data_IF_280808134904
#
_entry.id   IF_280808134904
#
_cell.length_a   1.000
_cell.length_b   1.000
_cell.length_c   1.000
_cell.angle_alpha   90.00
_cell.angle_beta   90.00
_cell.angle_gamma   90.00
#
_symmetry.space_group_name_H-M   'P 1'
#
loop_
_entity.id
_entity.type
_entity.pdbx_description
1 polymer ?
#
# COMPACT_ATOMS: atom_id res chain seq x y z
N UNK A 1 -19.72 -35.55 13.52
CA UNK A 1 -20.22 -34.57 12.50
C UNK A 1 -19.07 -33.05 12.27
N UNK A 2 -17.36 -32.95 11.99
CA UNK A 2 -17.39 -31.91 12.02
C UNK A 2 -17.51 -31.03 10.64
N UNK A 3 -18.35 -29.89 10.73
CA UNK A 3 -18.50 -29.04 9.75
C UNK A 3 -17.45 -28.28 9.59
N UNK A 4 -16.89 -29.00 8.45
CA UNK A 4 -15.78 -28.81 7.71
C UNK A 4 -15.81 -26.74 7.38
N UNK A 5 -15.33 -25.97 8.63
CA UNK A 5 -15.40 -24.45 7.84
C UNK A 5 -15.07 -24.14 6.54
N UNK A 6 -16.05 -23.67 5.81
CA UNK A 6 -15.62 -22.98 4.55
C UNK A 6 -14.48 -22.33 4.49
N UNK A 7 -13.47 -22.73 3.50
CA UNK A 7 -12.50 -21.40 3.53
C UNK A 7 -13.11 -20.04 2.97
N UNK A 8 -13.02 -18.97 3.49
CA UNK A 8 -13.35 -17.86 3.08
C UNK A 8 -12.05 -17.35 2.14
N UNK A 9 -13.12 -16.77 0.84
CA UNK A 9 -12.69 -16.63 -0.26
C UNK A 9 -11.18 -15.65 -0.30
N UNK A 10 -10.17 -15.21 -1.14
CA UNK A 10 -9.48 -14.44 -0.44
C UNK A 10 -9.91 -13.16 -1.02
N UNK A 11 -10.82 -12.50 -1.90
CA UNK A 11 -11.36 -11.78 -1.95
C UNK A 11 -12.39 -11.21 -0.71
N UNK A 12 -13.38 -12.27 -0.57
CA UNK A 12 -14.32 -11.80 0.07
C UNK A 12 -13.46 -11.28 1.61
N UNK A 13 -12.31 -11.88 2.01
CA UNK A 13 -11.31 -12.31 3.65
C UNK A 13 -10.59 -10.54 3.58
N UNK A 14 -10.24 -10.13 2.21
CA UNK A 14 -9.36 -8.81 1.20
C UNK A 14 -10.98 -7.55 2.03
N UNK A 15 -12.53 -8.02 0.95
CA UNK A 15 -13.13 -6.85 0.62
C UNK A 15 -13.63 -6.98 2.62
N UNK A 16 -13.43 -7.70 3.36
CA UNK A 16 -14.19 -7.89 4.65
C UNK A 16 -13.49 -7.14 5.44
N UNK A 17 -12.25 -7.47 5.43
CA UNK A 17 -11.28 -6.65 6.08
C UNK A 17 -11.17 -5.16 5.68
N UNK A 18 -11.37 -4.56 4.77
CA UNK A 18 -11.38 -3.03 4.28
C UNK A 18 -12.53 -2.55 4.77
N UNK A 19 -14.05 -3.17 4.49
CA UNK A 19 -14.92 -2.41 5.06
C UNK A 19 -14.88 -2.69 6.54
N UNK A 20 -14.59 -3.00 7.37
CA UNK A 20 -14.49 -3.28 8.65
C UNK A 20 -13.93 -2.35 9.34
N UNK A 21 -12.84 -1.76 8.54
CA UNK A 21 -12.23 -0.39 8.70
C UNK A 21 -13.14 0.97 8.81
N UNK A 22 -14.36 0.78 7.98
CA UNK A 22 -15.43 2.11 8.31
C UNK A 22 -14.78 3.28 7.19
N UNK A 23 -13.46 3.63 7.57
CA UNK A 23 -12.47 5.07 6.49
C UNK A 23 -12.59 4.11 5.60
N UNK A 24 -12.10 2.70 5.29
CA UNK A 24 -11.57 3.12 3.73
C UNK A 24 -13.01 2.19 2.70
N UNK A 25 -12.45 2.24 1.89
CA UNK A 25 -13.65 2.47 0.57
C UNK A 25 -13.18 1.12 -0.32
N UNK A 26 -13.71 0.12 -0.45
CA UNK A 26 -12.95 -0.76 -1.08
C UNK A 26 -13.48 -0.51 -2.77
N UNK A 27 -12.64 -0.86 -3.56
CA UNK A 27 -13.22 -0.58 -5.31
C UNK A 27 -12.67 -1.84 -5.96
N UNK A 28 -13.45 -1.86 -6.71
CA UNK A 28 -13.05 -3.66 -7.85
C UNK A 28 -11.80 -3.27 -8.97
N UNK A 29 -10.43 -4.09 -8.44
CA UNK A 29 -9.56 -4.00 -9.62
C UNK A 29 -8.45 -3.29 -8.85
N UNK A 30 -8.03 -2.57 -9.66
CA UNK A 30 -7.39 -0.92 -9.56
C UNK A 30 -8.15 0.11 -10.03
N UNK A 31 -9.47 -0.03 -9.80
CA UNK A 31 -10.24 1.31 -10.06
C UNK A 31 -9.74 2.31 -8.90
N UNK A 32 -9.61 2.33 -7.50
CA UNK A 32 -8.89 3.39 -6.78
C UNK A 32 -7.57 4.26 -7.27
N UNK A 33 -7.06 3.59 -8.11
CA UNK A 33 -6.14 4.35 -8.86
C UNK A 33 -5.94 4.74 -9.69
N UNK A 34 -5.58 6.70 -9.06
CA UNK A 34 -6.12 7.86 -10.52
C UNK A 34 -5.26 7.83 -11.43
N UNK A 35 -5.78 8.40 -12.18
CA UNK A 35 -4.69 8.57 -13.84
C UNK A 35 -3.30 9.26 -13.19
N UNK A 36 -3.91 10.74 -13.14
CA UNK A 36 -2.83 11.51 -13.07
C UNK A 36 -2.07 11.19 -12.01
N UNK A 37 -1.85 10.14 -11.17
CA UNK A 37 -0.96 9.54 -9.93
C UNK A 37 -0.24 8.47 -10.23
N UNK A 38 -0.87 7.09 -10.42
CA UNK A 38 -0.03 6.11 -10.93
C UNK A 38 -0.67 5.15 -11.41
N UNK A 39 -1.99 5.53 -12.54
CA UNK A 39 -2.37 4.56 -13.47
C UNK A 39 -1.56 4.29 -14.50
N UNK A 40 -1.16 2.86 -15.17
CA UNK A 40 -0.20 2.51 -15.91
C UNK A 40 1.24 2.46 -15.56
N UNK A 41 1.70 2.74 -14.51
CA UNK A 41 2.59 2.26 -13.56
C UNK A 41 2.78 1.62 -12.66
N UNK A 42 0.92 1.39 -12.04
CA UNK A 42 1.19 -0.01 -10.99
C UNK A 42 -0.11 -0.73 -11.93
N UNK A 43 0.70 -2.27 -12.13
CA UNK A 43 -0.36 -3.53 -13.05
C UNK A 43 0.14 -4.62 -11.99
N UNK A 44 -0.97 -5.57 -11.95
CA UNK A 44 -0.87 -7.31 -11.73
C UNK A 44 -0.53 -7.77 -12.49
N UNK A 45 0.79 -8.65 -11.84
CA UNK A 45 1.64 -9.51 -12.83
C UNK A 45 0.50 -10.37 -13.53
N UNK A 46 -0.78 -10.72 -12.79
CA UNK A 46 -1.71 -11.85 -13.05
C UNK A 46 -2.79 -10.78 -12.60
N UNK A 47 -3.74 -9.74 -13.84
CA UNK A 47 -4.53 -8.68 -13.28
C UNK A 47 -5.95 -9.96 -12.66
N UNK A 48 -6.07 -11.09 -13.26
CA UNK A 48 -6.69 -11.78 -11.94
C UNK A 48 -7.24 -12.08 -10.79
N UNK A 49 -5.70 -12.25 -10.38
CA UNK A 49 -5.48 -12.41 -9.05
C UNK A 49 -5.72 -10.67 -8.15
N UNK A 50 -6.10 -9.45 -8.62
CA UNK A 50 -6.17 -8.17 -8.13
C UNK A 50 -7.14 -8.86 -7.65
N UNK A 51 -7.22 -8.29 -6.04
CA UNK A 51 -8.46 -8.54 -5.47
C UNK A 51 -9.28 -7.31 -5.13
N UNK A 52 -8.46 -5.88 -5.28
CA UNK A 52 -9.43 -4.79 -5.31
C UNK A 52 -7.90 -3.85 -4.92
N UNK A 53 -8.72 -2.44 -4.53
CA UNK A 53 -8.24 -1.62 -4.37
C UNK A 53 -8.52 -0.91 -3.15
N UNK A 54 -8.31 0.45 -2.44
CA UNK A 54 -8.38 1.80 -1.87
C UNK A 54 -7.56 2.82 -2.10
N UNK A 55 -7.99 3.66 -1.49
CA UNK A 55 -7.18 5.23 -2.12
C UNK A 55 -7.53 6.02 -0.66
N UNK A 56 -5.85 5.78 0.28
CA UNK A 56 -6.38 5.92 1.47
C UNK A 56 -6.27 6.90 1.70
N UNK A 57 -5.30 7.83 0.98
CA UNK A 57 -5.37 9.35 1.24
C UNK A 57 -6.74 10.12 1.09
N UNK A 58 -7.64 9.49 -0.10
CA UNK A 58 -8.78 10.26 -0.10
C UNK A 58 -9.94 9.28 0.84
N UNK A 59 -9.92 8.34 0.99
CA UNK A 59 -10.47 7.85 2.01
C UNK A 59 -10.31 8.44 3.23
N UNK A 60 -9.13 8.95 4.13
CA UNK A 60 -8.90 9.53 4.89
C UNK A 60 -8.99 10.65 5.31
N UNK A 61 -9.23 11.36 4.29
CA UNK A 61 -8.98 13.23 3.93
C UNK A 61 -9.70 13.42 5.35
N UNK A 62 -10.67 13.50 5.37
CA UNK A 62 -12.01 13.60 6.27
C UNK A 62 -11.56 13.43 7.74
N UNK A 63 -11.50 12.35 8.15
CA UNK A 63 -11.02 11.84 9.12
C UNK A 63 -9.51 11.73 10.34
N UNK A 64 -8.43 12.29 9.00
CA UNK A 64 -7.56 12.18 9.25
C UNK A 64 -6.32 13.62 8.70
N UNK A 65 -7.23 14.99 8.76
CA UNK A 65 -7.35 16.63 7.93
C UNK A 65 -5.52 16.83 8.15
N UNK A 66 -4.67 17.14 6.98
CA UNK A 66 -3.65 17.55 7.39
C UNK A 66 -2.29 16.46 7.45
N UNK A 67 -2.73 14.87 7.72
CA UNK A 67 -1.69 13.98 8.27
C UNK A 67 -0.93 13.73 6.71
N UNK A 68 0.38 13.40 7.13
CA UNK A 68 1.26 12.41 5.83
C UNK A 68 0.51 11.27 6.05
N UNK A 69 -0.52 11.04 4.69
CA UNK A 69 -1.39 9.62 4.94
C UNK A 69 -0.76 9.25 3.34
N UNK A 70 -0.75 8.06 3.46
CA UNK A 70 -0.28 7.13 2.85
C UNK A 70 -1.20 6.77 1.33
N UNK A 71 -0.77 6.78 0.04
CA UNK A 71 -1.73 6.68 -0.49
C UNK A 71 -2.69 5.93 -1.06
N UNK A 72 -2.60 4.48 -1.24
CA UNK A 72 -2.94 3.62 -1.77
C UNK A 72 -2.51 2.06 -1.02
N UNK A 73 -3.41 0.79 -0.87
CA UNK A 73 -3.85 -0.34 -1.12
C UNK A 73 -4.34 -1.04 -2.11
N UNK A 74 -3.28 -2.27 -2.63
CA UNK A 74 -3.90 -3.25 -3.25
C UNK A 74 -3.97 -4.50 -2.67
N UNK A 75 -4.94 -5.30 -3.02
CA UNK A 75 -5.17 -7.03 -2.18
C UNK A 75 -4.94 -7.65 -3.83
N UNK A 76 -3.75 -8.53 -3.37
CA UNK A 76 -3.51 -9.33 -4.50
C UNK A 76 -3.64 -10.78 -4.10
N UNK A 77 -3.89 -11.87 -4.89
CA UNK A 77 -4.64 -12.97 -4.50
C UNK A 77 -3.05 -14.15 -4.95
N UNK A 78 -2.60 -14.76 -4.00
CA UNK A 78 -1.27 -15.64 -3.79
C UNK A 78 -1.91 -17.38 -3.36
N UNK A 79 -0.85 -17.99 -3.64
CA UNK A 79 -1.20 -19.47 -3.50
C UNK A 79 -1.72 -19.92 -1.97
N UNK A 80 -0.69 -19.27 -1.03
CA UNK A 80 -1.12 -18.84 0.50
C UNK A 80 -2.23 -18.14 1.41
N UNK A 81 -2.91 -16.98 0.38
CA UNK A 81 -4.31 -15.95 0.21
C UNK A 81 -3.69 -14.82 0.17
N UNK A 82 -4.21 -13.56 0.87
CA UNK A 82 -4.53 -12.40 0.84
C UNK A 82 -2.48 -12.27 0.86
N UNK A 83 -1.87 -11.01 0.16
CA UNK A 83 -0.88 -10.23 0.51
C UNK A 83 -1.49 -8.60 -0.06
N UNK A 84 -1.20 -7.61 1.09
CA UNK A 84 -1.79 -6.63 0.85
C UNK A 84 -0.65 -5.87 0.29
N UNK A 85 -0.51 -5.03 -0.64
CA UNK A 85 0.53 -4.29 -1.39
C UNK A 85 0.17 -2.59 -0.95
N UNK A 86 0.80 -2.06 0.00
CA UNK A 86 0.62 -0.49 0.11
C UNK A 86 1.93 0.04 -0.27
N UNK A 87 1.06 1.34 -1.31
CA UNK A 87 1.75 2.00 -2.64
C UNK A 87 1.32 3.34 -2.49
N UNK A 88 2.53 3.99 -2.33
CA UNK A 88 3.30 5.14 -2.25
C UNK A 88 3.44 5.76 -3.56
N UNK A 89 2.39 6.56 -4.45
CA UNK A 89 2.75 7.02 -5.69
C UNK A 89 3.85 9.09 -5.29
N UNK A 90 4.87 9.29 -5.00
CA UNK A 90 5.32 10.46 -4.79
C UNK A 90 6.90 10.57 -5.29
N UNK A 91 7.23 11.75 -5.66
CA UNK A 91 8.16 12.69 -6.16
C UNK A 91 9.50 11.42 -5.31
N UNK A 92 10.37 10.93 -6.04
CA UNK A 92 11.69 10.44 -5.89
C UNK A 92 13.35 11.55 -5.82
N UNK A 93 12.91 12.56 -5.31
CA UNK A 93 14.19 13.10 -5.43
C UNK A 93 15.03 13.32 -3.73
N UNK A 94 15.58 14.08 -3.58
CA UNK A 94 16.43 13.67 -1.87
C UNK A 94 15.69 14.00 -1.20
N UNK A 95 14.82 15.72 -1.11
CA UNK A 95 13.96 16.40 -0.29
C UNK A 95 12.55 15.33 0.09
N UNK A 96 12.32 14.49 -0.54
CA UNK A 96 11.48 13.62 -0.55
C UNK A 96 10.94 12.64 0.37
N UNK A 97 12.47 12.12 0.60
CA UNK A 97 12.69 10.96 1.32
C UNK A 97 12.14 11.24 2.62
N UNK A 98 12.27 12.49 3.47
CA UNK A 98 11.66 12.47 5.15
C UNK A 98 10.42 12.42 4.76
N UNK A 99 9.48 12.96 3.70
CA UNK A 99 8.24 13.23 3.30
C UNK A 99 7.60 11.38 3.70
N UNK A 100 8.05 10.50 2.87
CA UNK A 100 8.03 8.84 2.85
C UNK A 100 8.16 8.68 3.95
N UNK A 101 8.83 8.71 4.60
CA UNK A 101 9.52 8.20 6.08
C UNK A 101 8.01 8.66 6.69
N UNK A 102 7.76 10.08 6.69
CA UNK A 102 6.45 10.53 7.89
C UNK A 102 5.30 9.86 7.44
N UNK A 103 4.88 9.51 5.80
CA UNK A 103 4.15 8.94 5.67
C UNK A 103 3.65 7.48 5.96
N UNK A 104 4.68 6.94 6.18
CA UNK A 104 5.38 4.90 6.42
C UNK A 104 4.68 5.28 7.75
N UNK A 105 5.16 6.26 8.95
CA UNK A 105 5.37 6.58 10.30
C UNK A 105 4.09 6.36 10.22
N UNK A 106 3.22 7.04 9.48
CA UNK A 106 1.61 7.61 9.76
C UNK A 106 0.91 6.40 9.35
N UNK A 107 1.26 5.41 8.45
CA UNK A 107 0.73 4.41 8.02
C UNK A 107 0.91 3.47 8.96
N UNK A 108 2.12 3.11 9.30
CA UNK A 108 2.10 2.26 10.86
C UNK A 108 1.29 2.14 12.18
N UNK A 109 1.32 3.47 12.42
CA UNK A 109 0.55 3.89 13.57
C UNK A 109 -1.22 3.55 13.04
N UNK A 110 -1.82 4.10 11.65
CA UNK A 110 -2.81 3.89 11.63
C UNK A 110 -3.76 2.14 11.55
N UNK A 111 -2.09 1.32 11.08
CA UNK A 111 -2.43 0.10 11.27
C UNK A 111 -2.85 -0.54 12.72
N UNK A 112 -2.08 -0.04 13.40
CA UNK A 112 -2.28 -0.63 14.82
C UNK A 112 -4.09 -0.55 15.20
N UNK A 113 -4.81 0.65 14.73
CA UNK A 113 -6.30 1.13 15.38
C UNK A 113 -6.88 -0.39 15.37
N UNK A 114 -7.81 -1.00 16.61
CA UNK A 114 -8.35 -1.77 16.24
C UNK A 114 -9.25 -2.15 15.62
N UNK A 115 -10.07 -1.16 14.84
CA UNK A 115 -10.90 -1.35 13.67
C UNK A 115 -10.15 -1.63 12.32
N UNK A 116 -8.58 -1.64 12.33
CA UNK A 116 -7.59 -2.22 11.07
C UNK A 116 -7.45 -3.38 11.07
N UNK A 117 -7.59 -4.43 12.41
CA UNK A 117 -7.02 -5.54 12.77
C UNK A 117 -6.99 -6.27 12.07
N UNK A 118 -8.06 -6.44 10.96
CA UNK A 118 -8.32 -7.42 10.08
C UNK A 118 -7.56 -7.64 8.53
N UNK A 119 -7.29 -5.75 8.71
CA UNK A 119 -6.07 -5.18 7.17
C UNK A 119 -5.06 -5.72 7.65
N UNK A 120 -4.15 -5.47 8.97
CA UNK A 120 -2.88 -5.75 9.23
C UNK A 120 -2.61 -6.73 9.82
N UNK A 121 -3.81 -7.80 9.36
CA UNK A 121 -3.12 -9.27 9.88
C UNK A 121 -2.78 -10.37 8.66
N UNK A 122 -3.32 -9.21 7.34
CA UNK A 122 -2.51 -9.53 6.34
C UNK A 122 -0.50 -9.66 6.12
N UNK A 123 -0.19 -10.27 5.10
CA UNK A 123 1.42 -10.15 5.05
C UNK A 123 1.08 -8.60 3.95
N UNK A 124 2.33 -8.31 4.21
CA UNK A 124 2.47 -6.90 3.34
C UNK A 124 3.93 -6.73 3.22
N UNK A 125 3.34 -5.96 1.96
CA UNK A 125 4.70 -4.92 1.15
C UNK A 125 4.34 -3.65 0.93
N UNK A 126 5.25 -2.98 1.44
CA UNK A 126 5.53 -1.72 0.99
C UNK A 126 6.21 -0.82 0.11
N UNK A 127 5.49 0.05 -0.86
CA UNK A 127 5.80 0.09 -2.04
C UNK A 127 6.23 1.52 -2.50
N UNK A 128 7.07 2.24 -2.65
CA UNK A 128 7.41 3.62 -3.23
C UNK A 128 7.47 3.88 -5.03
N UNK A 129 6.26 3.99 -5.14
CA UNK A 129 6.32 4.46 -6.68
C UNK A 129 7.29 5.60 -7.09
N UNK A 130 7.73 5.88 -7.83
CA UNK A 130 8.20 7.68 -8.37
C UNK A 130 7.33 7.97 -9.27
N UNK A 131 6.53 9.17 -8.74
CA UNK A 131 5.88 9.97 -9.82
C UNK A 131 6.28 10.62 -11.19
N UNK A 132 7.56 11.13 -10.80
CA UNK A 132 8.52 11.41 -11.82
C UNK A 132 9.52 10.43 -11.70
N UNK A 133 11.08 11.20 -12.60
CA UNK A 133 11.77 10.96 -12.06
C UNK A 133 12.51 10.47 -10.50
N UNK A 134 13.43 9.49 -10.85
CA UNK A 134 14.26 8.63 -9.94
C UNK A 134 16.07 9.79 -9.62
N UNK A 135 15.96 11.13 -8.33
CA UNK A 135 17.11 11.49 -8.35
C UNK A 135 17.33 11.42 -6.96
N UNK A 136 18.07 10.17 -6.60
CA UNK A 136 18.18 10.06 -4.85
C UNK A 136 19.72 9.31 -4.70
N UNK A 137 21.00 10.50 -4.98
CA UNK A 137 22.39 9.98 -5.58
C UNK A 137 23.22 9.16 -4.27
N UNK A 138 23.53 7.93 -4.74
CA UNK A 138 23.98 7.12 -3.27
C UNK A 138 25.09 7.23 -2.87
N UNK A 139 25.83 8.86 -2.93
CA UNK A 139 26.62 9.69 -1.95
C UNK A 139 25.66 10.47 -0.97
N UNK A 140 24.68 10.95 -1.12
CA UNK A 140 23.60 11.53 -0.59
C UNK A 140 23.47 11.04 1.25
N UNK A 141 23.08 11.64 2.09
CA UNK A 141 22.59 11.33 3.64
C UNK A 141 21.28 10.41 3.36
N UNK A 142 20.77 11.31 2.07
CA UNK A 142 19.26 10.60 2.14
C UNK A 142 18.84 9.18 1.51
N UNK A 143 20.01 9.02 0.32
CA UNK A 143 19.92 7.48 -0.18
C UNK A 143 20.77 6.68 1.27
N UNK A 144 21.52 6.90 1.95
CA UNK A 144 21.79 6.28 3.01
C UNK A 144 21.01 6.37 4.31
N UNK A 145 19.90 7.04 4.43
CA UNK A 145 18.79 6.72 5.02
C UNK A 145 18.13 5.92 4.84
N UNK A 146 17.58 6.18 3.19
CA UNK A 146 16.62 5.12 2.62
C UNK A 146 16.70 3.67 2.83
N UNK A 147 18.70 3.25 2.53
CA UNK A 147 18.96 2.49 3.01
C UNK A 147 19.22 1.47 4.23
N UNK A 148 19.44 2.26 4.98
CA UNK A 148 19.36 2.13 6.06
C UNK A 148 18.40 2.04 7.27
N UNK A 149 17.27 3.06 7.00
CA UNK A 149 16.36 3.34 7.92
C UNK A 149 15.28 2.71 7.32
N UNK A 150 14.56 3.27 5.90
CA UNK A 150 13.17 2.75 5.46
C UNK A 150 13.09 1.31 5.08
N UNK A 151 14.39 0.68 4.28
CA UNK A 151 14.00 -0.49 3.96
C UNK A 151 14.38 -1.64 4.83
N UNK A 152 15.02 -1.42 5.78
CA UNK A 152 14.94 -2.38 7.09
C UNK A 152 13.30 -1.95 7.04
N UNK A 153 12.73 -1.60 7.73
CA UNK A 153 11.10 -1.46 7.66
C UNK A 153 10.73 -2.15 6.55
N UNK A 154 10.91 -2.43 5.46
CA UNK A 154 10.50 -3.54 4.06
C UNK A 154 10.18 -2.35 2.99
N UNK A 155 10.46 -1.37 3.31
CA UNK A 155 10.12 -0.21 1.84
C UNK A 155 10.65 -0.71 0.62
N UNK A 156 10.32 -1.04 -0.40
CA UNK A 156 10.71 -1.64 -1.70
C UNK A 156 11.01 -0.51 -2.58
N UNK A 157 11.64 0.38 -3.29
CA UNK A 157 11.76 0.86 -4.21
C UNK A 157 12.73 2.23 -3.77
N UNK A 158 12.76 3.60 -4.74
CA UNK A 158 11.64 4.14 -5.32
C UNK A 158 11.72 3.66 -6.64
N UNK A 159 10.71 2.79 -7.37
CA UNK A 159 10.53 2.34 -8.68
C UNK A 159 9.69 3.50 -9.76
N UNK A 160 9.84 3.29 -10.84
CA UNK A 160 9.19 3.57 -12.08
C UNK A 160 7.67 2.87 -12.15
N UNK A 161 7.47 1.50 -12.46
CA UNK A 161 7.03 0.76 -12.74
C UNK A 161 6.65 -0.13 -11.26
N UNK A 162 5.53 -0.81 -10.91
CA UNK A 162 5.35 -1.55 -9.63
C UNK A 162 4.54 -2.86 -10.50
N UNK A 163 5.27 -4.11 -10.35
CA UNK A 163 4.14 -5.67 -11.00
C UNK A 163 3.88 -6.10 -9.62
N UNK A 164 2.86 -5.91 -9.54
CA UNK A 164 1.88 -6.68 -7.99
C UNK A 164 2.11 -8.31 -8.22
N UNK A 165 2.76 -8.84 -7.59
CA UNK A 165 3.45 -10.37 -7.82
C UNK A 165 3.02 -11.27 -6.37
#
# INVERSE_FOLDING_TARGET
MTGRKKRVEPGEAFSGAVNACGSLTYRRGLQAIKKREGKGQIAGEDASKILGSIAIDDDCRDTHPGSSRWDYLVGYDRSNGVLAHYIEVHPAETSNVAEVEKKLDWLDAFLQEDARRGLAAFPREYHWVASGRINIPQHTPQYKKLQTSLRKRGLKGPVKNLVLT
#
